data_IF_896072829154
#
_entry.id   IF_896072829154
#
_cell.length_a   1.000
_cell.length_b   1.000
_cell.length_c   1.000
_cell.angle_alpha   90.00
_cell.angle_beta   90.00
_cell.angle_gamma   90.00
#
_symmetry.space_group_name_H-M   'P 1'
#
loop_
_entity.id
_entity.type
_entity.pdbx_description
1 polymer ?
#
# COMPACT_ATOMS: atom_id res chain seq x y z
N UNK A 1 -3.48 14.26 29.00
CA UNK A 1 -3.95 15.08 28.23
C UNK A 1 -3.32 15.83 27.41
N UNK A 2 -2.09 16.46 27.31
CA UNK A 2 -0.91 16.41 26.80
C UNK A 2 -1.16 15.87 25.19
N UNK A 3 -0.92 14.85 25.21
CA UNK A 3 -0.97 13.68 23.96
C UNK A 3 -2.36 13.74 22.99
N UNK A 4 -3.43 13.89 23.51
CA UNK A 4 -4.61 14.01 23.39
C UNK A 4 -4.98 15.48 22.64
N UNK A 5 -4.39 16.36 23.28
CA UNK A 5 -4.47 17.34 22.57
C UNK A 5 -3.22 17.79 21.21
N UNK A 6 -2.42 17.19 21.27
CA UNK A 6 -1.59 17.07 20.21
C UNK A 6 -2.18 16.21 18.62
N UNK A 7 -3.07 15.56 19.66
CA UNK A 7 -3.18 14.41 18.59
C UNK A 7 -4.52 15.07 17.81
N UNK A 8 -5.40 15.68 18.30
CA UNK A 8 -6.77 16.62 17.93
C UNK A 8 -6.29 17.63 17.23
N UNK A 9 -5.29 18.64 17.31
CA UNK A 9 -4.21 19.45 16.66
C UNK A 9 -3.73 18.67 15.51
N UNK A 10 -3.44 17.34 15.65
CA UNK A 10 -2.82 17.06 14.08
C UNK A 10 -4.36 16.32 13.61
N UNK A 11 -5.12 15.73 13.42
CA UNK A 11 -6.29 15.30 13.24
C UNK A 11 -7.22 17.04 12.54
N UNK A 12 -7.24 17.85 13.32
CA UNK A 12 -7.87 18.65 12.42
C UNK A 12 -6.94 19.82 11.60
N UNK A 13 -5.86 20.00 11.42
CA UNK A 13 -5.23 20.47 10.58
C UNK A 13 -4.78 19.52 9.36
N UNK A 14 -4.41 18.17 9.51
CA UNK A 14 -4.74 17.35 8.31
C UNK A 14 -6.07 17.44 7.71
N UNK A 15 -7.54 17.00 8.33
CA UNK A 15 -8.79 17.67 7.75
C UNK A 15 -8.86 18.99 7.36
N UNK A 16 -7.96 19.76 7.14
CA UNK A 16 -8.39 20.97 7.11
C UNK A 16 -7.38 21.59 6.06
N UNK A 17 -6.74 20.80 5.56
CA UNK A 17 -5.18 21.24 4.64
C UNK A 17 -6.30 21.29 3.23
N UNK A 18 -5.75 22.17 2.92
CA UNK A 18 -6.39 23.20 1.29
C UNK A 18 -7.57 23.80 1.41
N UNK A 19 -8.44 23.40 2.74
CA UNK A 19 -9.64 24.45 2.59
C UNK A 19 -9.37 25.56 3.49
N UNK A 20 -8.66 25.23 5.02
CA UNK A 20 -8.22 26.56 5.79
C UNK A 20 -7.00 27.20 6.12
N UNK A 21 -5.78 26.29 5.48
CA UNK A 21 -4.44 26.49 5.52
C UNK A 21 -3.89 25.70 4.01
N UNK A 22 -2.48 26.54 4.13
CA UNK A 22 -1.89 25.96 2.74
C UNK A 22 -0.79 24.83 3.27
N UNK A 23 -0.69 24.74 4.76
CA UNK A 23 0.48 23.70 5.70
C UNK A 23 -0.04 22.30 4.83
N UNK A 24 1.45 21.53 4.53
CA UNK A 24 0.70 20.07 4.18
C UNK A 24 0.74 19.25 4.79
N UNK A 25 0.65 18.02 4.83
CA UNK A 25 0.15 17.10 6.15
C UNK A 25 1.74 17.03 6.66
N UNK A 26 2.66 16.49 5.68
CA UNK A 26 3.91 16.12 5.98
C UNK A 26 4.56 16.82 7.10
N UNK A 27 4.36 18.36 6.95
CA UNK A 27 4.89 19.78 7.68
C UNK A 27 3.78 19.92 8.96
N UNK A 28 2.96 19.71 9.11
CA UNK A 28 1.99 18.89 10.43
C UNK A 28 2.11 17.94 11.08
N UNK A 29 2.86 16.59 10.79
CA UNK A 29 3.44 15.83 11.19
C UNK A 29 4.47 15.92 12.10
N UNK A 30 5.68 16.72 11.14
CA UNK A 30 6.49 16.81 11.70
C UNK A 30 6.35 17.96 12.73
N UNK A 31 5.69 19.22 12.41
CA UNK A 31 5.29 19.86 13.54
C UNK A 31 4.87 18.84 14.91
N UNK A 32 3.79 18.09 14.97
CA UNK A 32 3.29 17.35 16.11
C UNK A 32 4.31 16.28 16.98
N UNK A 33 5.18 15.61 15.60
CA UNK A 33 6.47 15.11 16.51
C UNK A 33 7.28 15.81 16.99
N UNK A 34 7.03 17.24 16.55
CA UNK A 34 8.28 18.06 17.55
C UNK A 34 8.09 18.18 18.66
N UNK A 35 6.57 18.61 18.45
CA UNK A 35 5.94 19.19 20.14
C UNK A 35 5.48 18.13 20.93
N UNK A 36 5.83 16.64 20.68
CA UNK A 36 5.53 15.59 21.43
C UNK A 36 6.69 15.60 21.89
N UNK A 37 7.85 15.41 21.52
CA UNK A 37 9.54 15.05 22.22
C UNK A 37 9.95 16.69 22.51
N UNK A 38 9.60 17.44 22.92
CA UNK A 38 9.98 18.97 23.43
C UNK A 38 9.73 18.42 24.58
N UNK A 39 11.08 18.95 25.40
CA UNK A 39 11.52 19.62 27.06
C UNK A 39 9.65 20.30 27.57
N UNK A 40 10.02 19.55 28.52
CA UNK A 40 8.26 20.73 29.11
C UNK A 40 6.95 20.49 28.90
N UNK A 41 6.70 20.53 27.38
CA UNK A 41 5.79 20.28 26.65
C UNK A 41 5.13 19.26 26.46
N UNK A 42 6.08 18.35 25.95
CA UNK A 42 6.30 16.75 25.37
C UNK A 42 6.17 15.62 26.31
N UNK A 43 5.68 14.35 26.03
CA UNK A 43 5.20 13.27 26.89
C UNK A 43 5.98 12.28 26.56
N UNK A 44 6.97 12.81 25.60
CA UNK A 44 7.91 11.64 25.73
C UNK A 44 9.52 12.02 25.50
N UNK A 45 10.82 11.90 25.85
CA UNK A 45 12.00 12.12 25.46
C UNK A 45 12.55 11.50 24.28
N UNK A 46 13.29 11.90 23.48
CA UNK A 46 13.86 11.53 22.63
C UNK A 46 14.57 10.16 22.89
N UNK A 47 15.12 9.80 23.64
CA UNK A 47 16.41 8.77 24.46
C UNK A 47 15.02 7.64 24.38
N UNK A 48 13.90 7.78 24.59
CA UNK A 48 12.42 6.92 25.06
C UNK A 48 12.41 6.58 23.95
N UNK A 49 12.43 7.06 22.78
CA UNK A 49 11.75 6.84 21.50
C UNK A 49 12.73 6.06 20.92
N UNK A 50 13.84 6.64 20.49
CA UNK A 50 14.67 6.18 19.30
C UNK A 50 15.12 4.92 19.09
N UNK A 51 14.94 3.97 20.69
CA UNK A 51 15.14 2.90 20.31
C UNK A 51 13.91 1.99 20.19
N UNK A 52 12.73 2.73 20.15
CA UNK A 52 11.49 1.97 19.97
C UNK A 52 10.89 2.16 18.77
N UNK A 53 11.56 3.42 17.50
CA UNK A 53 10.93 3.62 16.46
C UNK A 53 11.37 2.30 15.68
N UNK A 54 10.81 1.61 14.55
CA UNK A 54 11.55 0.65 13.63
C UNK A 54 11.82 1.52 12.44
N UNK A 55 13.07 1.58 12.38
CA UNK A 55 14.05 2.15 11.39
C UNK A 55 14.17 1.63 10.35
N UNK A 56 14.36 0.80 10.63
CA UNK A 56 13.78 -0.60 9.13
C UNK A 56 12.79 -0.02 8.03
N UNK A 57 11.56 -0.02 8.93
CA UNK A 57 10.53 0.39 8.33
C UNK A 57 10.44 2.10 7.45
N UNK A 58 10.52 2.74 8.43
CA UNK A 58 10.97 4.07 7.97
C UNK A 58 12.10 4.44 6.63
N UNK A 59 13.89 3.59 6.52
CA UNK A 59 14.30 3.62 5.77
C UNK A 59 13.18 3.01 4.33
N UNK A 60 12.71 1.84 4.96
CA UNK A 60 11.86 1.03 3.57
C UNK A 60 11.04 1.70 2.89
N UNK A 61 10.29 2.69 3.69
CA UNK A 61 9.70 3.74 2.60
C UNK A 61 10.38 4.42 2.21
N UNK A 62 11.51 5.17 2.58
CA UNK A 62 12.29 6.20 2.15
C UNK A 62 13.08 5.54 1.08
N UNK A 63 13.85 4.36 1.08
CA UNK A 63 13.96 3.63 -0.56
C UNK A 63 13.24 3.27 -1.75
N UNK A 64 11.87 3.10 -0.81
CA UNK A 64 10.77 2.66 -1.92
C UNK A 64 10.34 3.44 -2.34
N UNK A 65 9.85 4.84 -2.17
CA UNK A 65 9.24 6.43 -2.29
C UNK A 65 10.31 6.62 -3.29
N UNK A 66 12.34 6.89 -2.75
CA UNK A 66 13.42 7.09 -4.25
C UNK A 66 13.31 6.15 -5.13
N UNK A 67 12.79 4.89 -5.02
CA UNK A 67 13.42 4.14 -6.40
C UNK A 67 12.06 4.27 -6.82
N UNK A 68 11.35 4.12 -6.63
CA UNK A 68 9.58 4.41 -7.49
C UNK A 68 9.77 5.88 -8.43
N UNK A 69 10.27 7.02 -7.45
CA UNK A 69 10.72 8.23 -8.33
C UNK A 69 11.69 7.86 -9.20
N UNK A 70 12.69 7.10 -8.96
CA UNK A 70 13.29 7.18 -9.90
C UNK A 70 13.28 6.05 -11.15
N UNK A 71 12.67 4.95 -10.65
CA UNK A 71 11.67 4.40 -11.69
C UNK A 71 10.55 4.89 -12.79
N UNK A 72 9.84 6.24 -12.33
CA UNK A 72 9.13 6.98 -12.80
C UNK A 72 10.07 8.07 -13.74
N UNK A 73 11.18 8.85 -12.90
CA UNK A 73 11.44 9.47 -13.85
C UNK A 73 12.77 9.62 -14.79
N UNK A 74 12.86 7.96 -15.14
CA UNK A 74 14.28 7.30 -15.99
C UNK A 74 13.20 6.32 -16.48
N UNK A 75 12.05 6.62 -17.09
CA UNK A 75 10.98 5.43 -17.87
C UNK A 75 11.20 4.42 -17.55
N UNK A 76 11.66 3.48 -16.87
CA UNK A 76 12.18 2.25 -16.61
C UNK A 76 10.50 1.81 -16.21
N UNK A 77 9.77 2.57 -15.23
CA UNK A 77 8.66 2.04 -14.76
C UNK A 77 7.71 1.68 -16.29
N UNK A 78 7.55 3.19 -17.16
CA UNK A 78 7.49 2.64 -18.70
C UNK A 78 7.71 1.70 -19.50
N UNK A 79 8.79 1.37 -19.06
CA UNK A 79 9.11 -0.07 -19.94
C UNK A 79 8.69 -1.21 -19.34
N UNK A 80 8.80 -1.30 -17.99
CA UNK A 80 8.07 -2.59 -17.25
C UNK A 80 6.73 -2.62 -17.66
N UNK A 81 5.92 -1.18 -17.72
CA UNK A 81 4.90 -1.82 -17.66
C UNK A 81 4.05 -1.92 -19.61
N UNK A 82 4.89 -1.78 -20.43
CA UNK A 82 5.14 -2.23 -21.71
C UNK A 82 4.91 -3.22 -21.80
N UNK A 83 6.09 -4.01 -21.51
CA UNK A 83 6.46 -5.67 -20.77
C UNK A 83 4.75 -6.03 -20.44
N UNK A 84 4.56 -5.86 -19.28
CA UNK A 84 3.32 -6.26 -18.61
C UNK A 84 2.67 -6.53 -19.60
N UNK A 85 2.18 -5.42 -20.09
CA UNK A 85 0.53 -5.26 -20.77
C UNK A 85 0.95 -5.90 -22.33
N UNK A 86 1.89 -5.78 -22.39
CA UNK A 86 2.17 -6.82 -24.05
C UNK A 86 2.20 -8.66 -23.65
N UNK A 87 2.63 -8.94 -22.32
CA UNK A 87 2.99 -10.33 -21.80
C UNK A 87 1.63 -10.74 -21.80
N UNK A 88 0.99 -10.24 -20.88
CA UNK A 88 -0.45 -10.23 -20.73
C UNK A 88 -1.79 -10.14 -21.50
N UNK A 89 -1.62 -9.45 -22.51
CA UNK A 89 -2.05 -8.96 -23.23
C UNK A 89 -3.26 -7.93 -23.26
N UNK A 90 -2.81 -7.11 -22.33
CA UNK A 90 -3.56 -6.22 -21.69
C UNK A 90 -4.24 -4.83 -22.21
N UNK A 91 -3.76 -4.78 -24.06
CA UNK A 91 -4.04 -3.31 -24.63
C UNK A 91 -5.11 -3.10 -24.80
N UNK A 92 -6.34 -4.14 -25.14
CA UNK A 92 -7.53 -4.07 -25.65
C UNK A 92 -8.41 -4.62 -24.76
N UNK A 93 -7.85 -4.66 -23.43
CA UNK A 93 -8.73 -5.57 -22.24
C UNK A 93 -9.92 -5.00 -21.47
N UNK A 94 -11.34 -5.07 -21.19
CA UNK A 94 -11.99 -4.83 -20.20
C UNK A 94 -11.11 -4.38 -19.13
N UNK A 95 -11.86 -3.05 -17.97
CA UNK A 95 -11.57 -2.88 -16.95
C UNK A 95 -11.03 -4.19 -16.01
N UNK A 96 -12.40 -4.51 -15.94
CA UNK A 96 -12.39 -5.82 -15.13
C UNK A 96 -11.44 -6.99 -15.04
N UNK A 97 -10.92 -7.24 -16.49
CA UNK A 97 -9.84 -8.43 -16.87
C UNK A 97 -8.67 -7.62 -16.53
N UNK A 98 -8.44 -6.30 -16.90
CA UNK A 98 -7.09 -5.34 -16.16
C UNK A 98 -7.33 -5.80 -14.73
N UNK A 99 -8.05 -5.52 -14.00
CA UNK A 99 -8.28 -6.05 -12.47
C UNK A 99 -8.01 -7.27 -12.15
N UNK A 100 -8.51 -7.99 -12.90
CA UNK A 100 -8.77 -9.76 -12.89
C UNK A 100 -6.81 -10.00 -13.00
N UNK A 101 -6.14 -9.85 -13.88
CA UNK A 101 -5.01 -10.40 -14.11
C UNK A 101 -3.85 -9.61 -12.81
N UNK A 102 -4.33 -8.85 -12.89
CA UNK A 102 -3.41 -7.40 -12.10
C UNK A 102 -3.42 -8.01 -10.45
N UNK A 103 -4.56 -8.22 -9.95
CA UNK A 103 -4.86 -8.76 -8.87
C UNK A 103 -4.45 -10.17 -8.83
N UNK A 104 -4.33 -11.23 -9.49
CA UNK A 104 -3.42 -12.30 -9.77
C UNK A 104 -2.25 -12.04 -10.17
N UNK A 105 -1.65 -11.16 -10.64
CA UNK A 105 -0.49 -11.08 -10.70
C UNK A 105 0.34 -10.30 -8.53
N UNK A 106 -0.19 -9.49 -8.35
CA UNK A 106 0.08 -9.30 -7.37
C UNK A 106 0.37 -10.29 -6.34
N UNK A 107 -1.25 -11.21 -6.06
CA UNK A 107 -0.87 -12.37 -5.64
C UNK A 107 0.14 -13.21 -5.27
N UNK A 108 0.20 -13.64 -6.81
CA UNK A 108 1.71 -14.29 -7.10
C UNK A 108 2.90 -13.69 -6.64
N UNK A 109 3.06 -13.01 -7.13
CA UNK A 109 4.17 -11.95 -6.71
C UNK A 109 4.88 -11.45 -5.46
N UNK A 110 3.31 -11.34 -4.31
CA UNK A 110 3.32 -11.01 -3.21
C UNK A 110 3.99 -12.12 -2.13
N UNK A 111 3.97 -13.24 -2.46
CA UNK A 111 4.78 -15.02 -2.34
C UNK A 111 6.37 -14.25 -2.03
N UNK A 112 7.35 -13.88 -3.06
CA UNK A 112 8.18 -13.42 -3.45
C UNK A 112 8.61 -11.97 -2.13
N UNK A 113 7.64 -11.56 -1.55
CA UNK A 113 8.38 -10.52 -0.52
C UNK A 113 7.32 -10.76 1.14
N UNK A 114 9.14 -10.24 1.86
CA UNK A 114 8.27 -10.54 3.24
C UNK A 114 7.68 -9.21 4.14
N UNK A 115 7.14 -8.34 2.86
CA UNK A 115 6.03 -7.06 3.46
C UNK A 115 5.38 -6.53 2.20
N UNK A 116 4.20 -6.28 3.02
CA UNK A 116 3.16 -5.93 2.03
C UNK A 116 3.52 -4.45 1.68
N UNK A 117 4.11 -3.74 2.46
CA UNK A 117 4.50 -2.32 2.60
C UNK A 117 5.93 -2.65 1.61
N UNK A 118 6.55 -3.39 1.90
CA UNK A 118 8.05 -2.98 0.93
C UNK A 118 7.27 -3.58 -0.55
N UNK A 119 6.55 -4.40 -1.04
CA UNK A 119 5.78 -4.55 -2.36
C UNK A 119 5.51 -3.31 -2.97
N UNK A 120 4.47 -3.07 -1.91
CA UNK A 120 3.35 -1.53 -2.41
C UNK A 120 5.00 -0.15 -2.61
N UNK A 121 5.59 0.15 -1.84
CA UNK A 121 6.77 0.84 -2.56
C UNK A 121 6.89 0.75 -3.75
N UNK A 122 7.45 -0.38 -4.35
CA UNK A 122 8.29 -1.16 -5.60
C UNK A 122 7.29 -1.37 -6.71
N UNK A 123 5.87 -1.85 -6.16
CA UNK A 123 5.18 -1.82 -7.48
C UNK A 123 3.95 -1.24 -8.13
N UNK A 124 3.74 0.05 -6.96
CA UNK A 124 2.85 0.82 -7.31
C UNK A 124 2.93 1.98 -8.42
N UNK A 125 4.28 2.20 -8.63
CA UNK A 125 4.52 3.01 -9.68
C UNK A 125 4.34 2.24 -10.95
N UNK A 126 5.04 0.89 -10.80
CA UNK A 126 4.52 0.12 -12.00
C UNK A 126 2.91 0.03 -12.27
N UNK A 127 2.13 -0.47 -11.39
CA UNK A 127 0.98 -0.10 -11.43
C UNK A 127 0.40 1.05 -12.26
N UNK A 128 0.57 1.95 -11.53
CA UNK A 128 -0.06 3.37 -12.32
C UNK A 128 0.80 3.29 -13.65
N UNK A 129 1.80 3.32 -14.19
CA UNK A 129 2.34 3.34 -15.53
C UNK A 129 1.91 2.07 -16.41
N UNK A 130 1.63 0.82 -16.06
CA UNK A 130 0.64 0.03 -16.48
C UNK A 130 -1.13 0.79 -16.78
N UNK A 131 -1.71 1.08 -15.79
CA UNK A 131 -2.83 1.58 -16.60
C UNK A 131 -2.62 3.07 -17.08
N UNK A 132 -1.96 3.67 -17.46
CA UNK A 132 -1.59 4.77 -18.18
C UNK A 132 -1.64 4.18 -19.64
N UNK A 133 -0.56 2.80 -19.66
CA UNK A 133 -0.35 2.59 -21.01
C UNK A 133 -1.60 1.50 -21.85
N UNK A 134 -2.62 1.19 -20.84
CA UNK A 134 -3.36 0.66 -21.34
C UNK A 134 -4.69 1.49 -22.34
N UNK A 135 -5.14 0.85 -23.05
CA UNK A 135 -6.04 2.07 -24.48
C UNK A 135 -7.27 1.69 -23.86
N UNK A 136 -7.59 1.21 -23.02
CA UNK A 136 -9.06 0.77 -22.88
C UNK A 136 -9.85 2.07 -22.33
N UNK A 137 -10.79 2.45 -22.86
CA UNK A 137 -11.65 4.18 -22.31
C UNK A 137 -12.59 4.11 -21.36
N UNK A 138 -12.36 4.98 -20.65
CA UNK A 138 -12.96 5.26 -19.38
C UNK A 138 -12.07 4.57 -17.90
N UNK A 139 -10.71 4.29 -17.84
CA UNK A 139 -9.93 3.63 -17.00
C UNK A 139 -9.94 4.61 -16.44
N UNK A 140 -10.40 4.24 -14.59
CA UNK A 140 -10.09 5.45 -13.52
C UNK A 140 -8.84 4.77 -12.69
N UNK A 141 -7.48 5.37 -13.32
CA UNK A 141 -6.07 5.32 -12.76
C UNK A 141 -6.14 5.02 -11.73
N UNK A 142 -6.83 6.29 -10.83
CA UNK A 142 -6.61 6.25 -9.47
C UNK A 142 -7.63 5.54 -8.51
N UNK A 143 -8.86 5.56 -9.09
CA UNK A 143 -9.60 4.25 -8.38
C UNK A 143 -8.99 3.00 -8.90
N UNK A 144 -8.55 2.26 -9.74
CA UNK A 144 -7.54 1.10 -10.36
C UNK A 144 -6.53 0.80 -9.16
N UNK A 145 -5.47 1.98 -9.07
CA UNK A 145 -4.25 2.15 -8.31
C UNK A 145 -4.58 1.74 -6.70
N UNK A 146 -5.84 2.36 -6.36
CA UNK A 146 -6.69 2.53 -5.39
C UNK A 146 -6.94 0.73 -4.89
N UNK A 147 -7.65 0.37 -5.56
CA UNK A 147 -8.02 -1.19 -5.66
C UNK A 147 -7.10 -1.52 -5.70
N UNK A 148 -6.08 -2.10 -6.82
CA UNK A 148 -5.03 -2.75 -6.21
C UNK A 148 -4.18 -2.77 -5.81
N UNK A 149 -4.15 -1.45 -4.93
CA UNK A 149 -3.02 -1.40 -3.56
C UNK A 149 -3.83 -2.25 -2.35
N UNK A 150 -5.21 -2.00 -2.30
CA UNK A 150 -5.70 -3.44 -1.20
C UNK A 150 -4.95 -4.68 -1.57
N UNK A 151 -5.46 -5.25 -2.91
CA UNK A 151 -4.81 -6.48 -3.39
C UNK A 151 -3.21 -6.94 -2.87
N UNK A 152 -2.64 -5.31 -2.93
CA UNK A 152 -0.79 -5.82 -1.94
C UNK A 152 -0.76 -6.15 -0.90
N UNK A 153 -1.86 -5.80 0.15
CA UNK A 153 -2.10 -6.15 1.30
C UNK A 153 -2.69 -7.23 1.71
N UNK A 154 -2.56 -8.70 0.23
CA UNK A 154 -2.93 -9.70 0.68
C UNK A 154 -1.86 -10.99 0.71
N UNK A 155 -1.72 -11.06 1.62
CA UNK A 155 -0.18 -11.44 2.52
C UNK A 155 -0.64 -12.87 2.78
N UNK A 156 -1.83 -13.56 2.64
CA UNK A 156 -2.34 -14.45 3.59
C UNK A 156 -1.48 -15.57 3.20
N UNK A 157 -1.00 -15.91 2.25
CA UNK A 157 -0.43 -17.82 2.31
C UNK A 157 0.53 -17.65 2.88
N UNK A 158 1.47 -17.08 3.16
CA UNK A 158 2.61 -17.11 3.75
C UNK A 158 3.22 -16.44 5.45
N UNK A 159 3.50 -17.00 6.51
CA UNK A 159 3.70 -16.15 7.57
C UNK A 159 4.58 -15.44 6.98
N UNK A 160 5.60 -15.13 6.40
CA UNK A 160 6.75 -14.36 6.13
C UNK A 160 5.93 -12.99 5.56
N UNK A 161 4.88 -13.26 4.64
CA UNK A 161 4.05 -12.09 3.98
C UNK A 161 3.59 -10.60 4.70
N UNK A 162 3.54 -11.02 5.83
CA UNK A 162 3.06 -9.94 6.88
C UNK A 162 3.93 -9.73 8.19
N UNK A 163 4.23 -8.66 9.16
CA UNK A 163 4.64 -8.66 10.43
C UNK A 163 4.10 -9.16 11.27
N UNK A 164 2.36 -8.77 10.99
CA UNK A 164 1.75 -9.79 11.99
C UNK A 164 1.30 -11.10 12.05
N UNK A 165 1.82 -11.56 10.81
CA UNK A 165 1.92 -13.14 10.56
C UNK A 165 3.04 -13.69 11.20
N UNK A 166 3.98 -13.23 11.13
CA UNK A 166 5.07 -13.56 11.88
C UNK A 166 5.21 -13.60 13.61
N UNK A 167 4.52 -12.72 14.05
CA UNK A 167 3.99 -13.09 15.18
C UNK A 167 3.17 -13.52 16.10
N UNK A 168 2.37 -13.90 14.57
CA UNK A 168 1.59 -14.95 14.89
C UNK A 168 2.34 -16.40 14.97
N UNK A 169 2.70 -16.58 14.18
CA UNK A 169 3.45 -18.15 13.80
C UNK A 169 4.97 -18.03 14.98
N UNK A 170 5.32 -16.85 15.35
CA UNK A 170 6.13 -16.98 16.59
C UNK A 170 6.21 -17.59 18.01
N UNK A 171 4.23 -17.85 18.18
CA UNK A 171 3.92 -18.30 19.54
C UNK A 171 3.74 -19.74 19.23
N UNK A 172 4.17 -20.34 18.13
CA UNK A 172 4.56 -21.82 18.08
C UNK A 172 3.10 -22.74 18.47
N UNK A 173 1.92 -22.09 18.01
CA UNK A 173 0.39 -23.00 18.28
C UNK A 173 0.09 -23.12 16.88
N UNK A 174 1.18 -23.06 15.97
CA UNK A 174 0.10 -23.96 14.91
C UNK A 174 1.53 -23.85 13.65
N UNK A 175 1.89 -24.77 12.59
CA UNK A 175 2.86 -24.63 11.95
C UNK A 175 2.42 -24.09 10.44
N UNK A 176 3.64 -24.04 9.33
CA UNK A 176 3.59 -22.82 7.95
C UNK A 176 2.44 -23.76 7.44
N UNK A 177 2.23 -25.19 7.04
CA UNK A 177 1.50 -25.65 6.31
C UNK A 177 -0.27 -25.28 7.28
N UNK A 178 -0.16 -25.35 8.16
CA UNK A 178 -1.64 -24.60 8.44
C UNK A 178 -2.21 -23.42 8.22
N UNK A 179 -1.37 -22.72 8.48
CA UNK A 179 -0.94 -21.57 7.71
C UNK A 179 -1.50 -20.94 6.52
N UNK A 180 -0.71 -22.07 5.52
CA UNK A 180 -0.81 -21.97 3.85
C UNK A 180 -2.49 -22.44 3.42
N UNK A 181 -2.97 -24.08 4.85
CA UNK A 181 -4.11 -23.87 4.49
C UNK A 181 -5.27 -23.22 4.60
N UNK A 182 -5.26 -22.58 5.60
CA UNK A 182 -6.11 -20.98 6.07
C UNK A 182 -5.73 -20.39 4.93
N UNK A 183 -4.60 -19.39 4.42
CA UNK A 183 -4.53 -18.81 3.63
C UNK A 183 -5.22 -18.89 2.13
N UNK A 184 -5.01 -20.29 1.81
CA UNK A 184 -4.95 -20.16 -0.01
C UNK A 184 -6.43 -20.04 0.01
N UNK A 185 -7.71 -20.58 0.65
CA UNK A 185 -9.00 -20.31 0.56
C UNK A 185 -9.37 -19.19 1.20
N UNK A 186 -8.68 -18.43 1.70
CA UNK A 186 -9.07 -16.96 2.34
C UNK A 186 -8.38 -15.55 1.04
N UNK A 187 -7.56 -16.41 0.47
CA UNK A 187 -7.18 -15.54 -0.65
C UNK A 187 -8.14 -15.32 -1.73
N UNK A 188 -8.36 -16.73 -2.28
CA UNK A 188 -9.57 -17.06 -3.35
C UNK A 188 -10.61 -16.19 -2.69
N UNK A 189 -11.46 -16.31 -1.45
CA UNK A 189 -12.79 -15.40 -1.59
C UNK A 189 -12.21 -14.02 -1.41
N UNK A 190 -11.05 -13.78 -1.23
CA UNK A 190 -10.33 -11.97 -0.94
C UNK A 190 -10.36 -11.26 -2.62
N UNK A 191 -10.01 -12.06 -2.99
CA UNK A 191 -10.07 -12.39 -4.60
C UNK A 191 -11.48 -12.14 -5.55
N UNK A 192 -12.18 -13.19 -5.13
CA UNK A 192 -13.61 -13.44 -5.51
C UNK A 192 -14.34 -11.89 -5.18
N UNK A 193 -14.39 -11.44 -3.79
CA UNK A 193 -14.49 -10.09 -3.42
C UNK A 193 -14.51 -9.00 -4.44
N UNK A 194 -12.77 -9.22 -4.63
CA UNK A 194 -12.37 -7.56 -5.34
C UNK A 194 -12.93 -7.70 -6.48
N UNK A 195 -13.40 -8.91 -7.41
CA UNK A 195 -13.92 -9.18 -8.62
C UNK A 195 -15.07 -8.59 -8.64
N UNK A 196 -16.05 -8.92 -7.36
CA UNK A 196 -17.44 -9.13 -7.54
C UNK A 196 -17.60 -7.34 -6.96
N UNK A 197 -16.78 -6.77 -6.24
CA UNK A 197 -17.20 -5.31 -6.06
C UNK A 197 -16.44 -4.83 -7.34
N UNK A 198 -15.16 -5.21 -7.91
CA UNK A 198 -15.37 -4.19 -9.20
C UNK A 198 -16.04 -4.51 -10.20
N UNK A 199 -16.83 -5.28 -10.21
CA UNK A 199 -18.07 -5.69 -11.15
C UNK A 199 -19.57 -4.71 -11.01
N UNK A 200 -19.81 -4.64 -9.88
CA UNK A 200 -20.70 -4.02 -8.84
C UNK A 200 -20.39 -2.35 -8.83
N UNK A 201 -20.19 -2.72 -7.43
CA UNK A 201 -20.18 -1.47 -6.15
C UNK A 201 -19.35 -0.20 -6.71
N UNK A 202 -18.04 -0.68 -7.20
CA UNK A 202 -16.66 -0.05 -7.28
C UNK A 202 -16.97 0.63 -9.13
N UNK A 203 -17.28 -0.15 -9.58
CA UNK A 203 -17.89 0.06 -11.47
C UNK A 203 -18.82 1.46 -11.34
N UNK A 204 -20.23 1.90 -9.95
CA UNK A 204 -21.03 1.74 -9.98
C UNK A 204 -20.24 3.36 -9.32
N UNK A 205 -19.40 3.46 -8.13
CA UNK A 205 -18.44 4.80 -8.12
C UNK A 205 -18.07 5.00 -8.92
N UNK A 206 -17.67 4.64 -10.07
CA UNK A 206 -16.25 5.05 -11.28
C UNK A 206 -15.65 5.10 -11.09
N UNK A 207 -15.42 3.79 -10.13
CA UNK A 207 -13.28 3.51 -9.64
C UNK A 207 -12.87 2.05 -10.65
N UNK A 208 -13.81 2.14 -11.38
CA UNK A 208 -13.59 0.79 -12.39
C UNK A 208 -13.96 1.06 -13.66
#
# INVERSE_FOLDING_TARGET
MKLLVISIFLLVFWTTEKKLHPIDTSTTTMVAVTLLLLPKIGVMSWNDVVHKVNWGTVLLFGVGISLGTALLSTKAATWMANEIVVGFGLENSTTIMVLAIMSLFLIVIHMGFASATGLAAAIIPIIISVLQHLKTPGVNIVGMTMILQYVVSFGFILPVNAPQNMIAYGTDTFEVHDFVRAGIPLTIIAFALIMILGATYWKWLGLV
#
